data_IF_748797214507
#
_entry.id   IF_748797214507
#
_cell.length_a   1.000
_cell.length_b   1.000
_cell.length_c   1.000
_cell.angle_alpha   90.00
_cell.angle_beta   90.00
_cell.angle_gamma   90.00
#
_symmetry.space_group_name_H-M   'P 1'
#
loop_
_entity.id
_entity.type
_entity.pdbx_description
1 polymer ?
#
# COMPACT_ATOMS: atom_id res chain seq x y z
N UNK A 1 16.48 5.95 23.55
CA UNK A 1 15.52 5.06 22.83
C UNK A 1 14.62 3.74 22.64
N UNK A 2 13.26 3.60 23.74
CA UNK A 2 12.88 2.27 24.03
C UNK A 2 12.77 1.51 23.04
N UNK A 3 13.30 0.46 22.60
CA UNK A 3 12.85 -0.69 22.37
C UNK A 3 11.61 -1.52 22.35
N UNK A 4 10.67 -1.45 21.59
CA UNK A 4 9.24 -1.97 21.55
C UNK A 4 9.72 -3.56 21.75
N UNK A 5 10.03 -4.39 22.77
CA UNK A 5 10.20 -5.45 22.62
C UNK A 5 9.47 -6.66 21.74
N UNK A 6 8.10 -6.04 21.01
CA UNK A 6 7.16 -6.60 20.59
C UNK A 6 6.65 -6.27 19.45
N UNK A 7 7.69 -5.36 18.63
CA UNK A 7 7.51 -4.94 17.28
C UNK A 7 8.38 -5.67 16.30
N UNK A 8 7.60 -7.11 15.81
CA UNK A 8 8.20 -7.81 14.38
C UNK A 8 8.10 -7.09 13.31
N UNK A 9 8.19 -6.10 13.01
CA UNK A 9 8.59 -5.27 11.69
C UNK A 9 9.61 -4.72 11.82
N UNK A 10 10.70 -4.75 10.52
CA UNK A 10 11.46 -4.33 10.15
C UNK A 10 11.56 -2.91 9.40
N UNK A 11 10.31 -2.37 9.18
CA UNK A 11 10.23 -1.21 8.60
C UNK A 11 9.25 -0.79 9.22
N UNK A 12 9.23 0.88 10.05
CA UNK A 12 8.23 1.27 10.65
C UNK A 12 7.06 1.84 9.71
N UNK A 13 6.25 1.88 10.10
CA UNK A 13 4.91 2.36 8.96
C UNK A 13 4.51 3.66 10.16
N UNK A 14 4.08 4.72 9.02
CA UNK A 14 3.91 5.81 8.62
C UNK A 14 2.29 5.87 8.49
N UNK A 15 1.41 6.49 9.07
CA UNK A 15 -0.45 6.83 8.65
C UNK A 15 -0.11 7.36 7.43
N UNK A 16 -1.53 6.78 6.81
CA UNK A 16 -1.19 7.53 5.31
C UNK A 16 -2.56 7.06 4.59
N UNK A 17 -3.54 8.25 4.49
CA UNK A 17 -5.10 7.87 4.31
C UNK A 17 -5.31 8.77 3.14
N UNK A 18 -5.32 7.81 1.61
CA UNK A 18 -5.39 8.17 0.58
C UNK A 18 -6.24 7.38 -0.33
N UNK A 19 -7.04 8.00 -1.00
CA UNK A 19 -7.45 7.25 -2.29
C UNK A 19 -6.36 6.52 -3.13
N UNK A 20 -6.66 5.38 -3.38
CA UNK A 20 -5.62 4.78 -4.41
C UNK A 20 -6.79 4.22 -5.48
N UNK A 21 -6.22 4.25 -6.37
CA UNK A 21 -6.76 3.07 -7.69
C UNK A 21 -6.10 2.19 -7.99
N UNK A 22 -6.26 0.55 -8.05
CA UNK A 22 -5.70 -0.35 -8.34
C UNK A 22 -6.63 -1.23 -9.79
N UNK A 23 -5.51 -2.03 -10.31
CA UNK A 23 -6.03 -2.92 -11.28
C UNK A 23 -5.67 -4.43 -11.10
N UNK A 24 -6.38 -5.73 -11.02
CA UNK A 24 -6.04 -6.61 -10.78
C UNK A 24 -5.54 -7.79 -11.86
N UNK A 25 -5.70 -6.68 -13.26
CA UNK A 25 -5.30 -8.03 -14.46
C UNK A 25 -5.02 -6.44 -15.34
N UNK A 26 -3.23 -6.64 -15.07
CA UNK A 26 -2.26 -5.28 -16.47
C UNK A 26 -2.71 -6.12 -17.70
N UNK A 27 -3.41 -6.87 -17.65
CA UNK A 27 -4.31 -7.08 -19.15
C UNK A 27 -5.33 -6.17 -20.27
N UNK A 28 -5.89 -6.29 -18.44
CA UNK A 28 -7.16 -5.10 -18.76
C UNK A 28 -7.14 -3.75 -17.53
N UNK A 29 -6.63 -3.21 -18.27
CA UNK A 29 -6.20 -1.57 -17.43
C UNK A 29 -7.25 -0.59 -17.08
N UNK A 30 -8.81 -0.98 -18.05
CA UNK A 30 -9.72 -0.06 -17.73
C UNK A 30 -10.68 -1.03 -16.86
N UNK A 31 -10.26 -2.06 -16.26
CA UNK A 31 -11.03 -2.65 -14.87
C UNK A 31 -10.59 -1.84 -13.80
N UNK A 32 -10.94 -0.69 -13.35
CA UNK A 32 -9.76 -0.16 -12.46
C UNK A 32 -10.37 0.02 -11.14
N UNK A 33 -10.05 -0.55 -9.91
CA UNK A 33 -10.84 -0.49 -8.33
C UNK A 33 -10.24 1.00 -7.98
N UNK A 34 -10.93 0.68 -6.47
CA UNK A 34 -10.93 1.78 -5.74
C UNK A 34 -10.48 1.59 -4.27
N UNK A 35 -10.06 2.16 -3.50
CA UNK A 35 -9.67 1.69 -2.34
C UNK A 35 -8.72 2.69 -1.65
N UNK A 36 -8.99 2.63 0.09
CA UNK A 36 -8.10 3.71 0.90
C UNK A 36 -6.83 3.15 1.50
N UNK A 37 -5.78 4.00 1.16
CA UNK A 37 -4.74 3.70 1.61
C UNK A 37 -4.59 3.61 4.03
N UNK A 38 -4.02 2.94 4.63
CA UNK A 38 -4.30 3.11 5.98
C UNK A 38 -2.70 3.69 6.43
N UNK A 39 -2.19 3.11 5.77
CA UNK A 39 -0.35 3.26 6.44
C UNK A 39 0.70 2.85 5.56
N UNK A 40 1.38 3.00 5.60
CA UNK A 40 2.69 2.56 4.43
C UNK A 40 4.24 2.50 5.05
N UNK A 41 4.84 2.01 4.53
CA UNK A 41 6.21 1.43 4.91
C UNK A 41 7.22 1.74 3.79
N UNK A 42 8.61 1.80 3.86
CA UNK A 42 9.36 1.52 2.55
C UNK A 42 9.45 0.27 1.83
N UNK A 43 8.55 -0.81 2.15
CA UNK A 43 8.62 -2.28 1.76
C UNK A 43 6.94 -2.74 1.83
N UNK A 44 5.99 -2.08 2.01
CA UNK A 44 4.71 -2.27 1.94
C UNK A 44 4.02 -1.19 2.21
N UNK A 45 2.16 -1.69 2.11
CA UNK A 45 1.19 -0.90 2.23
C UNK A 45 0.10 -1.58 2.79
N UNK A 46 -0.68 -1.21 4.02
CA UNK A 46 -2.02 -1.68 4.07
C UNK A 46 -3.56 -0.72 3.14
N UNK A 47 -4.06 -1.46 2.85
CA UNK A 47 -5.41 -1.25 2.23
C UNK A 47 -6.39 -1.09 2.87
N UNK A 48 -7.71 -0.99 2.65
CA UNK A 48 -8.72 -0.98 2.71
C UNK A 48 -9.46 -0.69 1.65
N UNK A 49 -9.86 -2.08 1.02
CA UNK A 49 -10.50 -2.13 -0.33
C UNK A 49 -11.68 -2.64 -0.14
N UNK A 50 -12.90 -2.45 -1.21
CA UNK A 50 -14.44 -3.49 -0.66
C UNK A 50 -14.38 -4.63 -1.91
N UNK A 51 -13.30 -4.84 -2.60
CA UNK A 51 -13.64 -5.91 -3.15
C UNK A 51 -12.55 -6.95 -2.58
N UNK A 52 -13.33 -8.40 -2.87
CA UNK A 52 -12.26 -9.51 -1.85
C UNK A 52 -11.65 -10.01 -2.62
N UNK A 53 -10.35 -10.14 -2.25
CA UNK A 53 -9.01 -10.41 -3.09
C UNK A 53 -8.48 -11.99 -2.43
N UNK A 54 -8.02 -12.55 -3.34
CA UNK A 54 -7.19 -13.85 -2.83
C UNK A 54 -6.07 -13.77 -2.23
N UNK A 55 -5.46 -14.53 -1.40
CA UNK A 55 -4.46 -14.30 -0.68
C UNK A 55 -3.24 -14.94 -1.77
N UNK A 56 -2.20 -13.85 -1.90
CA UNK A 56 -1.42 -13.79 -2.69
C UNK A 56 -1.72 -13.56 -4.20
N UNK A 57 -2.89 -12.76 -4.59
CA UNK A 57 -2.97 -12.21 -5.52
C UNK A 57 -2.41 -11.05 -5.88
N UNK A 58 -1.75 -10.65 -6.56
CA UNK A 58 -1.22 -9.36 -7.08
C UNK A 58 -2.15 -8.64 -7.53
N UNK A 59 -2.12 -7.58 -7.37
CA UNK A 59 -2.52 -6.03 -7.74
C UNK A 59 -1.22 -4.99 -8.20
N UNK A 60 -2.22 -4.05 -8.58
CA UNK A 60 -1.25 -2.89 -9.60
C UNK A 60 -2.16 -1.45 -8.83
N UNK A 61 -0.62 -0.91 -8.36
CA UNK A 61 -1.82 0.64 -7.47
C UNK A 61 -1.08 1.49 -8.58
N UNK A 62 -2.20 2.09 -9.32
CA UNK A 62 -2.25 3.21 -9.46
C UNK A 62 -1.86 4.43 -8.66
N UNK A 63 -0.73 5.11 -8.63
CA UNK A 63 -0.35 6.22 -7.48
C UNK A 63 0.34 7.34 -8.11
N UNK A 64 -0.21 8.66 -8.11
CA UNK A 64 0.69 9.63 -8.18
C UNK A 64 1.80 10.04 -7.06
N UNK A 65 1.87 9.22 -5.97
CA UNK A 65 3.21 9.28 -5.07
C UNK A 65 4.05 9.78 -5.62
N UNK A 66 4.68 10.24 -5.82
CA UNK A 66 6.01 10.79 -5.63
C UNK A 66 6.80 9.38 -5.53
N UNK A 67 7.88 8.85 -5.66
CA UNK A 67 8.61 8.81 -4.87
C UNK A 67 9.72 9.24 -4.33
N UNK A 68 9.41 10.24 -3.44
CA UNK A 68 9.50 11.15 -2.36
C UNK A 68 11.09 10.84 -2.10
N UNK A 69 12.32 11.14 -2.87
CA UNK A 69 13.60 10.76 -2.44
C UNK A 69 13.86 11.46 -0.76
N UNK A 70 13.22 11.39 -0.15
CA UNK A 70 13.64 12.70 1.51
C UNK A 70 13.96 11.37 2.13
N UNK A 71 15.81 11.18 2.69
CA UNK A 71 16.25 12.69 2.44
C UNK A 71 17.84 12.10 2.74
N UNK A 72 18.75 12.88 2.92
CA UNK A 72 20.33 12.36 2.99
C UNK A 72 20.94 11.04 3.56
#
# INVERSE_FOLDING_TARGET
MAFNLNERRAHARKAYFHLIKYILDPDFPNKIFKGYTINISSSGIRLYIYDLLNKGQEIFIISSLSASPSGP
#
